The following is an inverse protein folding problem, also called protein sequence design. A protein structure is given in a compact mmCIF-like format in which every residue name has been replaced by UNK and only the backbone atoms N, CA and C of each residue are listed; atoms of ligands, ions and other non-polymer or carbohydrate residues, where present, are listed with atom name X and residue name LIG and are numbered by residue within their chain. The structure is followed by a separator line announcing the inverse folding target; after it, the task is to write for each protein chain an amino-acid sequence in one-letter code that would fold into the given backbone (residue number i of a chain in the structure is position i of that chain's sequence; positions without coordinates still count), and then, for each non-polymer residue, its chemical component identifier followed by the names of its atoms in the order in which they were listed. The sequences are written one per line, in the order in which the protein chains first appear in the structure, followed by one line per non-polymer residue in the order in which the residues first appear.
data_IF_357480480559
#
_entry.id   IF_357480480559
#
_cell.length_a   1.000
_cell.length_b   1.000
_cell.length_c   1.000
_cell.angle_alpha   90.00
_cell.angle_beta   90.00
_cell.angle_gamma   90.00
#
_symmetry.space_group_name_H-M   'P 1'
#
loop_
_entity.id
_entity.type
_entity.pdbx_description
1 polymer ?
#
# COMPACT_ATOMS: atom_id res chain seq x y z
N UNK A 1 7.47 31.38 -12.45
CA UNK A 1 7.23 29.88 -11.78
C UNK A 1 8.26 28.79 -10.83
N UNK A 2 8.12 28.05 -10.62
CA UNK A 2 9.21 27.06 -10.00
C UNK A 2 9.61 26.19 -11.10
N UNK A 3 10.82 26.26 -11.25
CA UNK A 3 11.18 24.97 -12.67
C UNK A 3 11.15 23.73 -12.37
N UNK A 4 9.76 23.18 -12.20
CA UNK A 4 9.81 21.50 -12.04
C UNK A 4 11.00 20.79 -13.28
N UNK A 5 11.70 19.75 -12.66
CA UNK A 5 12.38 18.71 -13.49
C UNK A 5 11.40 18.14 -13.85
N UNK A 6 10.56 17.83 -15.36
CA UNK A 6 10.14 17.11 -15.87
C UNK A 6 10.85 16.18 -16.40
N UNK A 7 10.63 14.68 -16.74
CA UNK A 7 11.38 14.11 -17.48
C UNK A 7 10.55 13.57 -18.58
N UNK A 8 11.23 12.52 -19.24
CA UNK A 8 10.46 12.28 -20.36
C UNK A 8 9.06 11.35 -20.26
N UNK A 9 9.72 10.39 -19.33
CA UNK A 9 8.39 9.53 -19.19
C UNK A 9 7.24 10.47 -18.30
N UNK A 10 7.20 11.35 -17.25
CA UNK A 10 5.93 12.49 -17.14
C UNK A 10 5.21 12.72 -18.26
N UNK A 11 6.16 13.70 -19.59
CA UNK A 11 5.55 14.12 -20.80
C UNK A 11 4.84 13.09 -21.58
N UNK A 12 5.42 11.59 -21.49
CA UNK A 12 4.59 10.45 -22.52
C UNK A 12 3.62 10.32 -21.41
N UNK A 13 3.68 10.22 -19.67
CA UNK A 13 2.20 9.74 -19.26
C UNK A 13 1.05 11.00 -19.37
N UNK A 14 1.39 12.24 -19.17
CA UNK A 14 0.80 13.38 -19.21
C UNK A 14 0.05 13.38 -20.75
N UNK A 15 0.48 12.81 -21.63
CA UNK A 15 -0.41 12.77 -23.35
C UNK A 15 -1.14 11.63 -23.21
N UNK A 16 -0.62 10.38 -22.35
CA UNK A 16 -1.92 9.44 -22.35
C UNK A 16 -2.98 9.47 -21.51
N UNK A 17 -2.66 9.96 -20.20
CA UNK A 17 -3.73 10.47 -19.21
C UNK A 17 -4.58 11.39 -20.08
N UNK A 18 -4.08 12.52 -20.41
CA UNK A 18 -4.85 13.65 -21.59
C UNK A 18 -6.08 13.02 -22.63
N UNK A 19 -5.46 12.07 -23.12
CA UNK A 19 -6.23 11.03 -24.12
C UNK A 19 -7.08 9.81 -23.46
N UNK A 20 -7.27 9.87 -22.47
CA UNK A 20 -7.56 8.54 -21.90
C UNK A 20 -8.38 9.28 -20.61
N UNK A 21 -8.60 10.27 -20.25
CA UNK A 21 -9.08 10.80 -19.24
C UNK A 21 -10.49 10.47 -18.64
N UNK A 22 -11.48 10.56 -19.21
CA UNK A 22 -13.03 9.88 -18.92
C UNK A 22 -12.64 8.07 -18.82
N UNK A 23 -12.25 6.88 -19.16
CA UNK A 23 -11.88 6.17 -19.24
C UNK A 23 -10.93 5.80 -18.19
N UNK A 24 -9.70 6.23 -17.86
CA UNK A 24 -8.68 5.85 -16.30
C UNK A 24 -9.99 6.09 -14.96
N UNK A 25 -10.38 7.57 -15.23
CA UNK A 25 -11.49 7.83 -13.94
C UNK A 25 -12.86 6.64 -13.79
N UNK A 26 -13.17 6.73 -14.74
CA UNK A 26 -14.30 4.79 -14.92
C UNK A 26 -13.66 3.85 -14.06
N UNK A 27 -12.13 3.66 -14.52
CA UNK A 27 -11.65 2.75 -14.35
C UNK A 27 -11.15 2.67 -13.02
N UNK A 28 -10.75 3.51 -12.58
CA UNK A 28 -10.43 4.10 -10.60
C UNK A 28 -11.44 3.93 -10.26
N UNK A 29 -12.44 4.76 -10.34
CA UNK A 29 -13.70 4.96 -9.50
C UNK A 29 -14.49 3.21 -9.28
N UNK A 30 -14.44 2.12 -10.39
CA UNK A 30 -14.73 1.02 -10.12
C UNK A 30 -13.36 0.26 -9.10
N UNK A 31 -12.50 0.79 -9.42
CA UNK A 31 -11.28 0.01 -8.59
C UNK A 31 -11.64 0.55 -7.12
N UNK A 32 -11.86 1.43 -6.52
CA UNK A 32 -12.04 2.26 -5.55
C UNK A 32 -13.28 1.54 -4.80
N UNK A 33 -14.35 1.53 -5.29
CA UNK A 33 -15.71 0.89 -4.99
C UNK A 33 -15.52 -0.43 -4.58
N UNK A 34 -14.92 -1.43 -5.16
CA UNK A 34 -14.34 -2.49 -4.71
C UNK A 34 -13.49 -2.61 -3.24
N UNK A 35 -12.26 -1.75 -3.15
CA UNK A 35 -11.92 -1.29 -2.69
C UNK A 35 -12.41 -1.28 -0.63
N UNK A 36 -13.60 -0.27 -0.87
CA UNK A 36 -14.27 0.11 -0.47
C UNK A 36 -15.26 -0.96 0.87
N UNK A 37 -15.96 -1.68 0.00
CA UNK A 37 -16.42 -2.80 -0.08
C UNK A 37 -15.81 -4.28 0.70
N UNK A 38 -14.95 -4.33 0.45
CA UNK A 38 -13.70 -5.05 0.93
C UNK A 38 -13.33 -4.53 2.27
N UNK A 39 -13.05 -3.38 2.62
CA UNK A 39 -13.22 -2.54 3.92
C UNK A 39 -14.17 -2.63 4.70
N UNK A 40 -15.24 -2.55 4.41
CA UNK A 40 -16.62 -3.05 5.39
C UNK A 40 -16.52 -3.83 5.89
N UNK A 41 -16.16 -5.20 4.97
CA UNK A 41 -15.98 -6.68 5.17
C UNK A 41 -14.96 -6.67 6.29
N UNK A 42 -13.80 -6.47 5.82
CA UNK A 42 -12.87 -6.46 7.12
C UNK A 42 -13.17 -5.60 8.59
N UNK A 43 -13.56 -4.28 8.20
CA UNK A 43 -13.89 -3.93 9.51
C UNK A 43 -15.01 -4.78 10.27
N UNK A 44 -15.79 -5.24 9.67
CA UNK A 44 -17.09 -6.10 10.14
C UNK A 44 -16.49 -7.40 10.87
N UNK A 45 -15.78 -8.37 10.18
CA UNK A 45 -14.65 -9.21 10.68
C UNK A 45 -13.81 -9.34 11.94
N UNK A 46 -13.10 -8.06 11.97
CA UNK A 46 -12.50 -7.33 12.76
C UNK A 46 -13.23 -7.09 14.45
N UNK A 47 -14.51 -6.66 14.28
CA UNK A 47 -15.40 -6.25 14.88
C UNK A 47 -15.66 -7.82 15.80
N UNK A 48 -16.40 -8.44 14.67
CA UNK A 48 -16.90 -9.76 15.28
C UNK A 48 -15.49 -10.81 16.28
N UNK A 49 -14.27 -10.53 15.31
CA UNK A 49 -13.69 -11.66 15.87
C UNK A 49 -13.13 -10.65 17.87
N UNK A 50 -13.59 -9.76 17.60
CA UNK A 50 -12.97 -8.37 19.09
C UNK A 50 -13.91 -8.73 19.88
N UNK A 51 -15.47 -8.63 19.43
CA UNK A 51 -16.45 -9.02 20.52
C UNK A 51 -16.68 -10.62 20.94
N UNK A 52 -16.28 -11.60 20.31
CA UNK A 52 -16.10 -13.13 21.00
C UNK A 52 -14.28 -13.32 21.68
N UNK A 53 -13.66 -12.28 21.51
CA UNK A 53 -12.42 -12.76 22.16
C UNK A 53 -11.59 -13.79 21.17
N UNK A 54 -11.81 -14.07 19.88
CA UNK A 54 -10.75 -14.57 19.21
C UNK A 54 -9.41 -13.62 18.82
N UNK A 55 -8.28 -14.40 19.48
CA UNK A 55 -7.35 -13.41 19.37
C UNK A 55 -6.25 -13.33 18.33
N UNK A 56 -6.32 -14.57 17.55
CA UNK A 56 -5.95 -15.36 16.41
C UNK A 56 -6.61 -14.73 15.56
N UNK A 57 -7.45 -14.61 15.15
CA UNK A 57 -8.46 -14.76 14.25
C UNK A 57 -8.20 -12.76 14.21
N UNK A 58 -8.61 -11.99 14.91
CA UNK A 58 -7.94 -10.91 15.13
C UNK A 58 -6.96 -10.11 14.99
N UNK A 59 -5.78 -10.80 15.03
CA UNK A 59 -4.54 -10.33 14.41
C UNK A 59 -4.65 -10.63 13.02
N UNK A 60 -5.41 -12.04 12.36
CA UNK A 60 -5.04 -12.32 10.80
C UNK A 60 -6.00 -11.13 10.26
N UNK A 61 -7.17 -10.68 10.98
CA UNK A 61 -8.19 -9.50 10.17
C UNK A 61 -7.36 -7.85 10.57
N UNK A 62 -6.87 -7.96 11.86
CA UNK A 62 -6.47 -6.66 11.92
C UNK A 62 -5.07 -6.37 10.48
N UNK A 63 -4.26 -7.87 10.40
CA UNK A 63 -3.49 -7.22 9.25
C UNK A 63 -3.73 -7.37 8.11
N UNK A 64 -5.43 -8.05 7.34
CA UNK A 64 -5.87 -7.62 6.42
C UNK A 64 -6.44 -6.52 6.08
N UNK A 65 -7.20 -5.71 7.48
CA UNK A 65 -7.73 -4.67 7.31
C UNK A 65 -6.62 -3.09 7.19
N UNK A 66 -5.40 -3.91 7.65
CA UNK A 66 -3.95 -2.55 7.39
C UNK A 66 -3.89 -2.67 5.84
N UNK A 67 -3.63 -4.29 5.34
CA UNK A 67 -3.04 -4.17 3.66
C UNK A 67 -4.08 -3.44 3.02
N UNK A 68 -5.29 -3.52 3.19
CA UNK A 68 -6.47 -3.06 2.20
C UNK A 68 -6.59 -1.93 2.50
N UNK A 69 -6.39 -1.43 3.72
CA UNK A 69 -6.52 0.44 3.97
C UNK A 69 -5.23 1.28 3.28
N UNK A 70 -4.01 0.56 3.32
CA UNK A 70 -2.81 1.07 2.74
C UNK A 70 -2.99 0.94 1.26
N UNK A 71 -3.23 -0.54 0.67
CA UNK A 71 -3.64 -0.15 -0.75
C UNK A 71 -4.49 0.92 -1.61
N UNK A 72 -5.89 0.82 -0.57
CA UNK A 72 -6.85 1.75 -0.85
C UNK A 72 -6.41 3.32 -0.78
N UNK A 73 -5.75 3.72 0.09
CA UNK A 73 -4.79 4.87 0.29
C UNK A 73 -4.07 4.90 -0.74
N UNK A 74 -3.21 4.44 -1.56
CA UNK A 74 -2.30 4.41 -2.67
C UNK A 74 -2.91 4.63 -3.75
N UNK A 75 -4.30 3.86 -3.95
CA UNK A 75 -4.98 4.13 -5.22
C UNK A 75 -5.54 5.27 -5.54
N UNK A 76 -6.01 6.07 -4.07
CA UNK A 76 -6.81 6.92 -4.15
C UNK A 76 -5.73 8.26 -4.28
N UNK A 77 -4.61 8.10 -3.64
CA UNK A 77 -3.35 9.06 -4.46
C UNK A 77 -2.93 8.96 -5.79
N UNK A 78 -3.02 7.41 -6.27
CA UNK A 78 -2.41 6.78 -7.35
C UNK A 78 -3.48 7.43 -8.51
N UNK A 79 -4.60 7.74 -8.55
CA UNK A 79 -5.65 8.79 -8.84
C UNK A 79 -5.55 10.23 -9.39
N UNK A 80 -5.48 10.93 -7.79
CA UNK A 80 -5.30 11.78 -7.60
C UNK A 80 -3.76 12.44 -8.22
N UNK A 81 -2.76 11.77 -8.46
CA UNK A 81 -1.48 12.29 -8.93
C UNK A 81 -1.71 11.96 -10.68
N UNK A 82 -2.61 11.33 -11.04
CA UNK A 82 -2.77 11.04 -12.56
C UNK A 82 -3.79 12.13 -13.02
N UNK A 83 -4.78 12.20 -12.14
CA UNK A 83 -5.83 13.48 -12.77
C UNK A 83 -5.18 14.59 -12.18
N UNK A 84 -4.03 14.88 -11.74
CA UNK A 84 -3.91 16.54 -10.85
C UNK A 84 -3.52 17.46 -12.17
N UNK A 85 -4.14 18.26 -12.09
CA UNK A 85 -4.19 19.69 -13.47
C UNK A 85 -2.81 20.15 -13.18
N UNK A 86 -2.13 20.17 -12.23
CA UNK A 86 -1.28 21.09 -12.46
C UNK A 86 0.68 20.09 -11.48
N UNK A 87 1.54 21.03 -12.13
CA UNK A 87 2.92 20.35 -10.91
C UNK A 87 3.01 20.39 -9.64
N UNK A 88 2.46 21.05 -9.21
CA UNK A 88 2.34 21.32 -7.68
C UNK A 88 1.56 19.72 -6.76
N UNK A 89 0.25 19.74 -7.52
CA UNK A 89 -0.86 18.97 -7.03
C UNK A 89 -0.10 17.33 -7.50
N UNK A 90 0.46 16.71 -8.33
CA UNK A 90 1.23 16.16 -8.39
C UNK A 90 2.09 15.80 -7.94
N UNK A 91 3.00 17.26 -6.80
CA UNK A 91 4.56 16.68 -6.20
C UNK A 91 3.88 16.53 -4.94
N UNK A 92 2.63 16.92 -4.74
CA UNK A 92 2.04 16.79 -3.15
C UNK A 92 1.22 15.24 -3.03
N UNK A 93 0.51 14.92 -4.25
CA UNK A 93 0.63 13.47 -4.14
C UNK A 93 1.31 12.40 -4.29
N UNK A 94 2.41 12.20 -5.10
CA UNK A 94 3.96 11.89 -5.12
C UNK A 94 4.25 11.87 -3.93
N UNK A 95 4.49 12.78 -2.91
CA UNK A 95 4.83 13.37 -1.54
C UNK A 95 3.87 12.36 -0.76
N UNK A 96 2.82 12.28 -0.55
CA UNK A 96 2.10 11.35 0.08
C UNK A 96 2.45 9.95 0.10
N UNK A 97 2.26 9.80 -1.42
CA UNK A 97 2.39 8.23 -1.43
C UNK A 97 3.96 7.79 -0.64
N UNK A 98 4.84 8.77 -1.15
CA UNK A 98 6.28 8.40 -0.70
C UNK A 98 6.13 8.20 0.92
N UNK A 99 5.38 9.50 1.56
CA UNK A 99 4.94 9.16 3.29
C UNK A 99 4.02 8.00 3.53
N UNK A 100 3.44 7.65 2.58
CA UNK A 100 2.62 5.93 3.19
C UNK A 100 3.09 4.95 3.36
N UNK A 101 3.99 4.60 1.98
CA UNK A 101 5.40 3.58 1.49
C UNK A 101 5.88 3.52 2.79
N UNK A 102 6.48 4.38 2.91
CA UNK A 102 7.81 4.48 4.32
C UNK A 102 7.14 4.33 5.11
N UNK A 103 6.05 4.85 5.84
CA UNK A 103 5.89 4.20 7.51
C UNK A 103 5.45 2.76 7.41
N UNK A 104 4.87 2.64 6.06
CA UNK A 104 3.99 0.78 6.02
C UNK A 104 5.03 0.41 6.27
N UNK A 105 6.02 0.11 5.16
CA UNK A 105 7.40 -0.79 4.74
C UNK A 105 7.53 -1.04 6.10
N UNK A 106 7.75 -0.91 7.42
CA UNK A 106 8.41 -1.09 8.72
C UNK A 106 7.28 -1.67 9.01
N UNK A 107 6.09 -1.26 9.19
CA UNK A 107 4.83 -1.81 10.16
C UNK A 107 4.11 -2.90 9.42
N UNK A 108 4.41 -3.07 7.97
CA UNK A 108 4.47 -4.74 7.54
C UNK A 108 5.78 -5.62 8.14
N UNK A 109 6.80 -5.15 7.98
CA UNK A 109 7.97 -6.24 8.93
C UNK A 109 7.61 -6.60 10.64
N UNK A 110 6.98 -5.49 11.25
CA UNK A 110 6.32 -5.92 12.51
C UNK A 110 5.09 -6.71 12.28
N UNK A 111 3.99 -6.52 11.69
CA UNK A 111 2.94 -7.35 11.24
C UNK A 111 3.09 -8.54 10.79
N UNK A 112 4.28 -8.95 10.18
CA UNK A 112 4.54 -10.31 9.18
C UNK A 112 5.97 -10.72 10.11
N UNK A 113 5.92 -10.42 11.38
CA UNK A 113 6.68 -10.90 12.25
C UNK A 113 6.39 -12.31 13.11
N UNK A 114 7.52 -12.33 14.15
CA UNK A 114 7.24 -13.79 14.70
C UNK A 114 6.05 -14.48 14.78
N UNK A 115 5.13 -13.29 15.50
CA UNK A 115 3.86 -13.54 15.95
C UNK A 115 2.79 -14.30 15.34
N UNK A 116 2.82 -13.59 13.59
CA UNK A 116 1.86 -13.89 12.43
C UNK A 116 2.48 -15.41 11.93
N UNK A 117 3.70 -15.45 12.43
CA UNK A 117 4.25 -16.49 11.39
C UNK A 117 3.76 -18.45 12.17
N UNK A 118 4.42 -17.94 13.50
CA UNK A 118 4.28 -18.94 14.61
C UNK A 118 2.35 -19.09 13.87
N UNK A 119 2.09 -18.01 13.92
CA UNK A 119 0.15 -18.29 14.14
C UNK A 119 -0.27 -19.04 12.89
N UNK A 120 0.44 -18.79 11.72
CA UNK A 120 0.24 -19.20 10.43
C UNK A 120 0.16 -20.46 9.98
N UNK A 121 1.80 -21.02 10.91
CA UNK A 121 2.25 -22.16 10.68
C UNK A 121 1.23 -23.39 11.45
N UNK A 122 0.72 -23.20 13.13
CA UNK A 122 -0.09 -23.51 13.59
C UNK A 122 -1.61 -23.93 12.95
N UNK A 123 -1.85 -22.85 12.70
CA UNK A 123 -3.65 -22.82 12.06
C UNK A 123 -3.79 -23.44 10.75
N UNK A 124 -2.60 -23.34 9.77
CA UNK A 124 -3.11 -23.93 8.28
C UNK A 124 -2.41 -24.95 8.29
N UNK A 125 -0.90 -25.03 8.67
CA UNK A 125 0.26 -26.13 8.67
C UNK A 125 0.50 -26.84 7.07
N UNK A 126 0.39 -25.65 6.07
CA UNK A 126 0.92 -25.73 5.00
C UNK A 126 1.29 -25.24 4.43
N UNK A 127 2.65 -26.07 3.94
CA UNK A 127 4.03 -25.55 3.83
C UNK A 127 4.20 -24.48 2.11
N UNK A 128 2.92 -24.18 1.05
CA UNK A 128 3.24 -23.89 0.15
C UNK A 128 2.27 -22.18 0.89
N UNK A 129 1.81 -22.02 1.88
CA UNK A 129 1.38 -20.58 2.64
C UNK A 129 2.78 -20.43 3.09
N UNK A 130 3.37 -21.45 3.32
CA UNK A 130 4.61 -20.55 4.03
C UNK A 130 5.94 -19.98 3.35
N UNK A 131 5.84 -20.73 2.50
CA UNK A 131 7.06 -20.61 1.01
C UNK A 131 6.18 -19.24 0.56
N UNK A 132 5.04 -18.73 -0.17
CA UNK A 132 4.68 -17.79 -0.37
C UNK A 132 4.42 -16.45 0.54
N UNK A 133 4.94 -16.43 1.74
CA UNK A 133 4.75 -15.48 2.76
C UNK A 133 6.60 -15.26 3.26
N UNK A 134 6.78 -16.52 3.18
CA UNK A 134 8.65 -16.22 2.81
C UNK A 134 9.02 -14.67 1.19
N UNK A 135 8.17 -15.68 0.40
CA UNK A 135 8.31 -14.75 -0.88
C UNK A 135 7.81 -13.25 -0.80
N UNK A 136 6.89 -13.32 -0.69
CA UNK A 136 5.90 -11.98 0.03
C UNK A 136 6.90 -10.67 0.87
N UNK A 137 7.95 -11.28 1.66
CA UNK A 137 8.73 -11.05 2.78
C UNK A 137 10.06 -10.83 2.07
N UNK A 138 10.58 -11.73 1.01
CA UNK A 138 11.90 -11.19 0.47
C UNK A 138 11.39 -9.80 -0.60
N UNK A 139 10.33 -9.62 -1.16
CA UNK A 139 10.09 -9.05 -2.21
C UNK A 139 10.04 -7.14 -1.54
N UNK A 140 8.97 -7.49 -0.23
CA UNK A 140 9.30 -6.39 0.77
C UNK A 140 10.71 -5.95 1.10
N UNK A 141 11.67 -6.49 1.21
CA UNK A 141 12.95 -6.83 2.01
C UNK A 141 13.75 -6.17 0.82
N UNK A 142 13.59 -6.47 -0.96
CA UNK A 142 14.37 -6.07 -1.68
C UNK A 142 13.61 -5.17 -2.15
N UNK A 143 11.95 -4.27 -1.54
CA UNK A 143 11.46 -2.86 -2.39
C UNK A 143 12.34 -2.09 -1.30
N UNK A 144 12.23 -2.50 0.26
CA UNK A 144 13.12 -1.71 1.30
C UNK A 144 14.34 -1.09 0.78
N UNK A 145 15.35 -2.30 0.76
CA UNK A 145 16.89 -2.11 0.01
C UNK A 145 16.88 -1.20 -0.73
N UNK A 146 15.99 -1.20 -1.80
CA UNK A 146 15.92 -0.10 -3.40
C UNK A 146 15.64 1.30 -2.69
N UNK A 147 14.10 1.38 -1.79
CA UNK A 147 14.25 2.65 -2.31
C UNK A 147 13.92 3.38 -0.38
N UNK A 148 14.15 3.00 0.10
CA UNK A 148 14.00 3.34 1.84
C UNK A 148 15.19 4.28 1.88
N UNK A 149 16.03 4.47 1.57
CA UNK A 149 16.90 6.07 1.63
C UNK A 149 16.02 7.11 0.79
N UNK A 150 15.49 7.29 -0.62
CA UNK A 150 14.92 7.75 -1.32
C UNK A 150 13.73 8.05 -0.63
N UNK A 151 12.49 7.29 0.01
CA UNK A 151 11.58 7.38 0.55
C UNK A 151 11.66 8.38 2.19
N UNK A 152 12.61 7.85 2.66
CA UNK A 152 12.98 8.85 3.90
C UNK A 152 13.53 10.12 3.97
N UNK A 153 14.50 10.16 2.64
CA UNK A 153 14.87 12.04 2.28
C UNK A 153 13.38 12.32 2.01
N UNK A 154 12.78 12.09 1.37
CA UNK A 154 11.59 12.68 0.48
C UNK A 154 10.42 13.51 1.97
N UNK A 155 10.11 12.62 2.65
CA UNK A 155 9.86 12.52 4.06
C UNK A 155 10.20 13.24 4.99
N UNK A 156 11.41 13.62 5.23
CA UNK A 156 11.59 14.57 6.46
C UNK A 156 12.14 15.53 5.51
N UNK A 157 12.24 15.93 4.33
CA UNK A 157 12.48 17.10 3.84
C UNK A 157 11.82 18.07 3.21
N UNK A 158 10.60 16.99 2.90
CA UNK A 158 9.14 17.41 2.22
C UNK A 158 8.20 17.45 2.79
N UNK A 159 7.73 16.91 3.52
CA UNK A 159 6.41 16.48 3.89
C UNK A 159 6.22 16.65 5.44
N UNK A 160 7.20 16.31 6.07
CA UNK A 160 7.39 16.55 7.88
C UNK A 160 7.63 17.98 8.41
N UNK A 161 8.04 18.81 7.47
CA UNK A 161 8.62 20.04 7.12
C UNK A 161 9.87 19.98 8.58
N UNK A 162 10.52 19.01 8.85
CA UNK A 162 11.58 19.01 9.55
C UNK A 162 12.69 19.54 9.66
N UNK A 163 12.88 20.02 8.12
CA UNK A 163 14.42 20.44 7.58
C UNK A 163 13.46 21.67 7.94
N UNK A 164 14.50 22.91 8.41
CA UNK A 164 14.15 24.41 8.22
C UNK A 164 14.90 25.28 7.14
N UNK A 165 15.46 23.79 6.45
CA UNK A 165 16.00 24.62 4.81
C UNK A 165 14.86 25.00 3.81
N UNK A 166 14.24 26.10 4.06
CA UNK A 166 13.40 25.78 2.54
C UNK A 166 13.63 25.77 1.00
N UNK A 167 14.61 26.24 1.28
CA UNK A 167 15.28 26.26 -0.32
C UNK A 167 15.24 24.87 -0.61
N UNK A 168 16.22 23.71 0.11
CA UNK A 168 16.16 22.73 0.30
C UNK A 168 14.82 21.52 0.20
N UNK A 169 14.26 22.19 0.54
CA UNK A 169 12.77 21.45 1.07
C UNK A 169 11.87 21.97 -1.01
N UNK A 170 12.14 23.33 -1.29
CA UNK A 170 11.60 23.53 -2.43
C UNK A 170 12.13 22.54 -3.36
N UNK A 171 13.76 22.51 -3.48
CA UNK A 171 14.30 21.50 -4.13
C UNK A 171 14.08 20.40 -4.48
N UNK A 172 13.96 19.58 -3.00
CA UNK A 172 12.95 18.22 -3.16
C UNK A 172 11.97 18.10 -3.90
N UNK A 173 10.91 19.43 -3.22
CA UNK A 173 9.52 18.80 -4.29
C UNK A 173 9.84 19.05 -5.68
N UNK A 174 10.40 19.83 -6.48
CA UNK A 174 10.56 20.11 -7.57
C UNK A 174 11.02 19.39 -8.53
N UNK A 175 11.96 18.27 -7.90
CA UNK A 175 12.77 17.33 -8.71
C UNK A 175 12.18 16.41 -8.38
N UNK A 176 11.60 16.18 -7.67
CA UNK A 176 10.68 14.79 -7.58
C UNK A 176 9.74 14.48 -8.58
N UNK A 177 10.21 13.42 -9.32
CA UNK A 177 9.32 13.22 -10.52
C UNK A 177 8.23 12.14 -10.11
N UNK A 178 7.09 12.52 -10.96
CA UNK A 178 5.62 11.74 -10.38
C UNK A 178 5.18 10.90 -11.05
N UNK A 179 6.11 10.85 -12.26
CA UNK A 179 5.94 8.84 -13.45
C UNK A 179 6.47 7.71 -12.24
N UNK A 180 8.13 8.31 -11.72
CA UNK A 180 8.70 7.46 -10.86
C UNK A 180 8.01 6.92 -9.48
N UNK A 181 7.65 8.33 -9.16
CA UNK A 181 6.30 7.60 -8.00
C UNK A 181 5.02 6.84 -8.71
N UNK A 182 4.52 7.06 -9.31
CA UNK A 182 3.65 6.03 -10.15
C UNK A 182 4.32 4.28 -10.30
N UNK A 183 5.19 4.29 -10.32
CA UNK A 183 6.44 3.88 -10.83
C UNK A 183 6.62 2.26 -9.28
N UNK A 184 6.91 3.60 -8.13
CA UNK A 184 7.05 2.97 -7.00
C UNK A 184 5.63 2.70 -6.19
N UNK A 185 4.48 3.33 -6.47
CA UNK A 185 3.28 2.89 -6.12
C UNK A 185 2.91 1.89 -6.64
N UNK A 186 2.98 1.17 -7.58
CA UNK A 186 2.55 0.05 -8.57
C UNK A 186 3.41 -1.10 -8.21
N UNK A 187 4.69 -1.17 -8.40
CA UNK A 187 5.84 -2.01 -7.30
C UNK A 187 5.33 -2.40 -6.01
N UNK A 188 4.96 -1.35 -5.31
CA UNK A 188 4.01 -1.50 -3.55
C UNK A 188 3.07 -2.37 -3.72
N UNK A 189 2.29 -1.83 -4.40
CA UNK A 189 0.60 -2.44 -4.12
C UNK A 189 0.75 -3.78 -5.18
N UNK A 190 1.37 -4.65 -5.88
CA UNK A 190 1.93 -5.48 -6.09
C UNK A 190 1.82 -6.63 -4.94
N UNK A 191 3.08 -5.90 -4.45
CA UNK A 191 3.25 -6.94 -2.94
C UNK A 191 2.35 -6.95 -1.97
N UNK A 192 1.52 -5.92 -1.68
CA UNK A 192 0.35 -6.02 -1.15
C UNK A 192 -0.70 -6.94 -1.48
N UNK A 193 -0.68 -6.68 -2.85
CA UNK A 193 -2.04 -7.79 -3.53
C UNK A 193 -1.55 -9.12 -3.49
N UNK A 194 -0.56 -9.37 -3.56
CA UNK A 194 0.08 -11.10 -2.89
C UNK A 194 -0.11 -11.33 -1.40
N UNK A 195 0.72 -10.41 -0.92
CA UNK A 195 -0.23 -10.42 0.24
C UNK A 195 -1.50 -10.66 0.85
N UNK A 196 -2.50 -9.81 0.29
CA UNK A 196 -3.85 -9.85 0.31
C UNK A 196 -4.41 -11.13 -0.23
N UNK A 197 -3.86 -11.70 -0.96
CA UNK A 197 -4.37 -13.05 -1.67
C UNK A 197 -4.08 -14.28 -0.49
N UNK A 198 -2.88 -14.08 0.00
CA UNK A 198 -2.12 -15.62 1.05
C UNK A 198 -3.17 -15.34 1.94
N UNK A 199 -3.27 -13.30 2.70
CA UNK A 199 -4.39 -13.82 4.08
C UNK A 199 -5.81 -14.14 3.57
N UNK A 200 -6.47 -13.67 2.35
CA UNK A 200 -7.05 -14.47 1.97
C UNK A 200 -7.85 -15.99 2.47
N UNK A 201 -6.61 -16.39 1.58
CA UNK A 201 -6.68 -17.96 1.91
C UNK A 201 -6.18 -18.22 3.24
N UNK A 202 -5.95 -17.76 4.13
CA UNK A 202 -5.78 -17.70 5.78
C UNK A 202 -6.86 -17.71 6.00
N UNK A 203 -7.69 -16.59 6.26
CA UNK A 203 -8.90 -16.38 6.49
C UNK A 203 -10.09 -17.52 5.86
N UNK A 204 -9.92 -18.31 4.93
CA UNK A 204 -10.74 -18.96 4.73
C UNK A 204 -10.64 -20.63 5.06
N UNK A 205 -9.65 -20.80 5.52
CA UNK A 205 -8.83 -21.72 6.17
C UNK A 205 -9.73 -21.76 7.59
N UNK A 206 -9.19 -21.02 7.83
CA UNK A 206 -9.87 -20.69 9.56
C UNK A 206 -11.66 -20.31 9.99
N UNK A 207 -11.86 -20.37 8.25
CA UNK A 207 -13.80 -20.55 8.42
C UNK A 207 -14.35 -21.77 8.32
N UNK A 208 -13.12 -22.50 7.93
CA UNK A 208 -13.54 -24.39 7.24
C UNK A 208 -13.68 -24.59 8.96
N UNK A 209 -12.72 -24.70 9.60
CA UNK A 209 -12.66 -24.83 10.81
C UNK A 209 -13.99 -25.24 11.96
N UNK A 210 -14.06 -23.72 11.68
CA UNK A 210 -15.21 -23.49 12.62
C UNK A 210 -16.54 -23.96 12.17
N UNK A 211 -16.73 -24.16 10.94
CA UNK A 211 -18.11 -24.41 10.36
C UNK A 211 -18.17 -26.66 10.55
N UNK A 212 -16.64 -27.14 10.51
CA UNK A 212 -16.21 -28.23 11.46
C UNK A 212 -16.52 -28.24 12.72
N UNK A 213 -16.29 -27.27 13.43
CA UNK A 213 -16.45 -27.71 15.43
C UNK A 213 -18.44 -27.18 15.21
N UNK A 214 -18.92 -27.21 14.33
CA UNK A 214 -20.56 -26.52 14.23
C UNK A 214 -21.35 -28.07 14.27
N UNK A 215 -20.25 -29.37 13.52
CA UNK A 215 -21.17 -30.13 13.23
C UNK A 215 -20.89 -31.41 14.36
#
# INVERSE_FOLDING_TARGET
MPDYKINKTDKLLSENIRNRKEEMQLMFSRNLETHEQLLDLLFNGTNHANYNGFKDTKLIWNIAAFTITISYDLKVIGQDLMLAENEWQKRLHARHACLIIYESINDFFDLLGKEFKTLVAIKICNEEIEEELNKVRSELNSYKRKYFNKLKEIRNTSIAHRDNDSLKQINTIINLSWSDTIELVTNFDIILTDLGKIIQVIIYAGLDDFNELKN
#
